data_IF_094336323029
#
_entry.id   IF_094336323029
#
_cell.length_a   1.000
_cell.length_b   1.000
_cell.length_c   1.000
_cell.angle_alpha   90.00
_cell.angle_beta   90.00
_cell.angle_gamma   90.00
#
_symmetry.space_group_name_H-M   'P 1'
#
loop_
_entity.id
_entity.type
_entity.pdbx_description
1 polymer ?
#
# COMPACT_ATOMS: atom_id res chain seq x y z
N UNK A 1 21.04 46.41 2.12
CA UNK A 1 22.22 45.49 2.79
C UNK A 1 22.98 46.06 3.96
N UNK A 2 21.97 45.21 5.29
CA UNK A 2 23.66 44.64 5.76
C UNK A 2 23.27 43.43 6.45
N UNK A 3 23.59 42.51 5.89
CA UNK A 3 23.83 40.81 6.63
C UNK A 3 24.11 40.71 8.33
N UNK A 4 24.49 41.51 8.83
CA UNK A 4 25.19 41.68 9.86
C UNK A 4 24.36 41.30 11.30
N UNK A 5 23.19 41.62 11.00
CA UNK A 5 22.10 41.25 12.20
C UNK A 5 21.76 39.86 12.33
N UNK A 6 21.87 39.05 11.20
CA UNK A 6 22.12 37.38 11.23
C UNK A 6 23.13 36.77 11.60
N UNK A 7 24.46 37.37 11.85
CA UNK A 7 25.46 36.66 12.41
C UNK A 7 25.55 37.09 13.72
N UNK A 8 25.27 37.96 14.35
CA UNK A 8 24.85 38.38 15.53
C UNK A 8 23.60 37.42 16.59
N UNK A 9 22.17 37.18 15.20
CA UNK A 9 21.08 36.09 15.92
C UNK A 9 22.01 34.84 16.43
N UNK A 10 22.57 34.56 15.22
CA UNK A 10 23.58 33.31 15.40
C UNK A 10 24.22 33.32 16.62
N UNK A 11 25.22 33.33 16.54
CA UNK A 11 26.28 33.87 17.94
C UNK A 11 24.96 33.90 19.24
N UNK A 12 24.13 35.02 19.40
CA UNK A 12 23.59 34.60 20.65
C UNK A 12 22.31 33.38 20.21
N UNK A 13 21.97 32.79 19.79
CA UNK A 13 21.41 31.58 19.53
C UNK A 13 22.54 30.43 19.54
N UNK A 14 23.68 30.35 19.62
CA UNK A 14 24.09 29.43 19.25
C UNK A 14 24.19 29.35 20.92
N UNK A 15 24.81 30.63 22.01
CA UNK A 15 25.31 30.79 23.29
C UNK A 15 24.14 30.27 24.26
N UNK A 16 22.63 30.41 23.56
CA UNK A 16 21.92 29.61 24.52
C UNK A 16 21.65 28.30 24.25
N UNK A 17 22.60 27.98 23.32
CA UNK A 17 22.33 26.47 22.90
C UNK A 17 23.40 25.95 23.45
N UNK A 18 24.12 26.11 23.92
CA UNK A 18 24.88 25.27 25.40
C UNK A 18 24.16 24.66 26.43
N UNK A 19 23.71 23.31 26.42
CA UNK A 19 23.65 22.82 27.23
C UNK A 19 22.95 22.71 28.86
N UNK A 20 22.33 23.45 28.85
CA UNK A 20 21.89 24.00 29.83
C UNK A 20 21.26 22.84 31.48
N UNK A 21 21.56 23.16 32.05
CA UNK A 21 21.97 21.87 33.45
C UNK A 21 20.73 22.46 34.50
N UNK A 22 20.25 23.23 33.54
CA UNK A 22 18.03 23.84 34.38
C UNK A 22 17.17 22.79 33.92
N UNK A 23 16.48 22.24 34.53
CA UNK A 23 15.28 21.58 33.65
C UNK A 23 14.58 22.55 33.32
N UNK A 24 14.25 23.68 33.36
CA UNK A 24 13.35 24.92 33.13
C UNK A 24 13.68 25.56 32.01
N UNK A 25 14.86 25.52 31.71
CA UNK A 25 15.31 25.38 30.23
C UNK A 25 15.31 24.80 28.70
N UNK A 26 15.59 23.36 29.27
CA UNK A 26 15.56 22.17 28.13
C UNK A 26 13.92 21.70 27.73
N UNK A 27 14.33 21.27 26.43
CA UNK A 27 13.10 20.87 25.74
C UNK A 27 12.38 20.03 26.49
N UNK A 28 10.95 20.16 26.51
CA UNK A 28 9.91 19.12 26.73
C UNK A 28 9.41 18.30 25.94
N UNK A 29 10.08 17.69 25.66
CA UNK A 29 9.75 16.41 24.32
C UNK A 29 9.36 14.77 25.30
N UNK A 30 8.17 14.38 24.64
CA UNK A 30 7.82 13.64 25.86
C UNK A 30 8.21 12.38 25.88
N UNK A 31 8.70 11.45 25.01
CA UNK A 31 9.34 10.20 24.40
C UNK A 31 10.59 10.04 24.72
N UNK A 32 11.49 11.06 24.78
CA UNK A 32 12.85 11.28 24.99
C UNK A 32 13.46 12.41 25.76
N UNK A 33 13.82 12.62 26.91
CA UNK A 33 14.66 13.61 27.37
C UNK A 33 15.58 14.45 26.68
N UNK A 34 15.15 15.85 26.06
CA UNK A 34 16.02 16.42 25.74
C UNK A 34 16.80 17.20 26.04
N UNK A 35 18.10 17.18 26.21
CA UNK A 35 19.25 18.26 27.09
C UNK A 35 19.11 19.74 25.68
N UNK A 36 18.82 19.68 24.75
CA UNK A 36 18.72 21.17 24.04
C UNK A 36 17.97 22.16 24.48
N UNK A 37 18.05 23.55 24.51
CA UNK A 37 17.57 24.40 25.21
C UNK A 37 16.06 24.79 24.27
N UNK A 38 15.32 25.46 25.47
CA UNK A 38 13.97 25.62 24.57
C UNK A 38 14.27 27.07 23.77
N UNK A 39 13.64 27.16 22.60
CA UNK A 39 13.99 28.07 21.51
C UNK A 39 13.15 29.51 21.86
N UNK A 40 13.48 30.55 21.97
CA UNK A 40 12.49 31.80 21.80
C UNK A 40 12.08 32.14 20.76
N UNK A 41 10.37 32.64 21.13
CA UNK A 41 9.26 33.09 20.33
C UNK A 41 9.18 34.51 19.92
N UNK A 42 9.24 34.93 18.58
CA UNK A 42 9.45 36.33 18.68
C UNK A 42 8.97 37.08 19.72
N UNK A 43 7.89 37.16 20.59
CA UNK A 43 7.11 37.46 21.62
C UNK A 43 7.69 37.36 22.44
N UNK A 44 9.44 37.01 23.12
CA UNK A 44 10.53 36.88 23.98
C UNK A 44 10.15 35.69 25.16
N UNK A 45 8.87 35.08 24.67
CA UNK A 45 8.46 33.48 25.27
C UNK A 45 9.24 32.56 25.00
N UNK A 46 9.45 31.42 26.00
CA UNK A 46 10.04 30.31 25.39
C UNK A 46 9.16 29.28 24.92
N UNK A 47 9.26 28.71 23.93
CA UNK A 47 8.92 28.02 22.84
C UNK A 47 8.81 26.34 24.12
N UNK A 48 8.19 25.27 24.01
CA UNK A 48 7.83 23.74 24.46
C UNK A 48 9.31 23.10 24.30
N UNK A 49 9.67 23.04 23.44
CA UNK A 49 9.92 22.63 22.43
C UNK A 49 11.89 23.42 22.09
N UNK A 50 13.27 22.22 21.97
CA UNK A 50 14.03 23.04 20.96
C UNK A 50 14.07 23.36 19.47
N UNK A 51 14.79 23.79 18.84
CA UNK A 51 14.60 24.14 17.61
C UNK A 51 14.34 22.96 16.59
N UNK A 52 15.39 21.91 17.57
CA UNK A 52 15.46 20.55 16.26
C UNK A 52 13.60 20.17 16.22
N UNK A 53 13.43 19.80 17.44
CA UNK A 53 12.26 19.01 17.84
C UNK A 53 10.67 19.72 17.31
N UNK A 54 11.12 21.37 17.23
CA UNK A 54 9.98 22.43 16.29
C UNK A 54 10.27 21.97 15.37
N UNK A 55 11.39 22.48 14.86
CA UNK A 55 11.17 21.69 13.06
C UNK A 55 10.82 20.33 12.81
N UNK A 56 11.16 19.44 13.65
CA UNK A 56 10.83 17.87 13.42
C UNK A 56 9.15 17.63 13.57
N UNK A 57 8.44 18.73 14.46
CA UNK A 57 6.79 18.36 14.46
C UNK A 57 6.53 19.19 13.62
N UNK A 58 7.26 20.41 13.14
CA UNK A 58 6.46 20.93 11.90
C UNK A 58 6.46 20.12 10.79
N UNK A 59 7.40 19.18 10.49
CA UNK A 59 7.12 18.16 9.45
C UNK A 59 6.15 17.29 9.90
N UNK A 60 6.39 16.86 10.71
CA UNK A 60 5.57 15.79 11.30
C UNK A 60 3.83 16.73 10.64
N UNK A 61 3.60 17.66 11.61
CA UNK A 61 1.89 18.56 11.13
C UNK A 61 1.94 18.66 9.27
N UNK A 62 2.72 18.91 9.05
CA UNK A 62 2.47 18.94 7.19
C UNK A 62 2.47 17.63 6.84
N UNK A 63 3.07 17.00 7.14
CA UNK A 63 2.73 15.19 6.87
C UNK A 63 1.54 14.46 7.18
N UNK A 64 1.33 14.79 8.04
CA UNK A 64 0.05 14.66 8.78
C UNK A 64 -1.52 15.18 7.81
N UNK A 65 -1.18 16.37 7.56
CA UNK A 65 -2.21 17.27 6.97
C UNK A 65 -1.91 16.64 5.33
N UNK A 66 -0.84 16.44 4.84
CA UNK A 66 -1.02 15.76 3.57
C UNK A 66 -1.42 14.62 3.67
N UNK A 67 -1.77 13.81 4.24
CA UNK A 67 -2.04 12.19 4.72
C UNK A 67 -3.82 12.72 4.69
N UNK A 68 -4.61 13.58 5.37
CA UNK A 68 -5.81 13.73 5.38
C UNK A 68 -5.86 14.25 4.75
N UNK A 69 -5.08 15.10 3.63
CA UNK A 69 -5.90 16.18 1.90
C UNK A 69 -6.13 14.55 1.30
N UNK A 70 -5.13 13.36 1.58
CA UNK A 70 -5.09 12.17 0.20
C UNK A 70 -6.07 11.41 0.69
N UNK A 71 -6.14 11.54 1.69
CA UNK A 71 -7.07 10.61 2.95
C UNK A 71 -8.91 11.25 2.00
N UNK A 72 -8.94 12.00 2.66
CA UNK A 72 -10.23 12.99 1.80
C UNK A 72 -10.83 12.74 0.66
N UNK A 73 -9.78 13.34 -0.24
CA UNK A 73 -9.90 12.90 -1.85
C UNK A 73 -9.71 11.68 -2.18
N UNK A 74 -9.57 10.87 -1.59
CA UNK A 74 -9.62 8.76 -1.94
C UNK A 74 -11.00 8.58 -0.91
N UNK A 75 -11.56 9.36 -0.22
CA UNK A 75 -12.81 9.65 -0.01
C UNK A 75 -14.03 10.17 -0.37
N UNK A 76 -13.46 10.74 -1.58
CA UNK A 76 -14.38 11.62 -2.69
C UNK A 76 -14.53 10.89 -4.20
N UNK A 77 -13.37 9.98 -4.40
CA UNK A 77 -14.04 8.88 -5.37
C UNK A 77 -14.29 7.46 -5.12
N UNK A 78 -15.22 7.02 -5.33
CA UNK A 78 -16.05 5.54 -5.06
C UNK A 78 -15.17 4.76 -5.43
N UNK A 79 -14.96 3.62 -5.19
CA UNK A 79 -13.75 2.54 -5.88
C UNK A 79 -14.91 1.81 -5.86
N UNK A 80 -16.46 1.96 -5.58
CA UNK A 80 -17.69 1.07 -5.47
C UNK A 80 -18.65 1.10 -6.68
N UNK A 81 -17.99 2.66 -7.42
CA UNK A 81 -19.01 3.33 -8.16
C UNK A 81 -18.31 2.97 -9.98
N UNK A 82 -16.56 2.45 -9.90
CA UNK A 82 -16.40 1.56 -10.78
C UNK A 82 -16.20 0.39 -10.60
N UNK A 83 -16.42 0.04 -9.64
CA UNK A 83 -16.71 -1.54 -9.57
C UNK A 83 -18.06 -1.92 -9.80
N UNK A 84 -19.19 -1.27 -9.30
CA UNK A 84 -20.32 -1.17 -10.04
C UNK A 84 -20.60 -1.40 -11.69
N UNK A 85 -20.09 -0.43 -11.93
CA UNK A 85 -20.09 -0.30 -13.69
C UNK A 85 -19.34 -1.19 -14.70
N UNK A 86 -17.70 -2.00 -13.24
CA UNK A 86 -17.71 -2.72 -14.02
C UNK A 86 -18.45 -4.30 -13.67
N UNK A 87 -19.34 -4.89 -12.94
CA UNK A 87 -20.36 -5.54 -12.78
C UNK A 87 -21.35 -5.73 -13.68
N UNK A 88 -21.87 -4.13 -13.89
CA UNK A 88 -22.79 -4.27 -14.83
C UNK A 88 -22.30 -4.52 -16.32
N UNK A 89 -20.73 -4.63 -16.30
CA UNK A 89 -20.33 -4.90 -18.17
C UNK A 89 -20.60 -6.47 -17.70
N UNK A 90 -20.03 -6.70 -16.75
CA UNK A 90 -19.70 -8.05 -16.72
C UNK A 90 -20.91 -9.03 -16.86
N UNK A 91 -21.84 -8.81 -16.39
CA UNK A 91 -23.37 -8.95 -16.44
C UNK A 91 -24.19 -9.29 -17.58
N UNK A 92 -23.65 -8.28 -18.68
CA UNK A 92 -24.15 -8.10 -19.59
C UNK A 92 -23.31 -9.20 -20.89
N UNK A 93 -21.90 -9.31 -20.44
CA UNK A 93 -20.86 -10.17 -20.93
C UNK A 93 -21.68 -11.32 -20.44
N UNK A 94 -21.92 -11.78 -18.78
CA UNK A 94 -22.68 -13.30 -19.20
C UNK A 94 -24.10 -13.79 -19.60
N UNK A 95 -24.93 -12.57 -19.70
CA UNK A 95 -26.01 -12.65 -19.89
C UNK A 95 -26.10 -12.79 -21.23
N UNK A 96 -25.48 -12.67 -22.11
CA UNK A 96 -25.19 -12.98 -23.24
C UNK A 96 -24.88 -14.87 -23.58
N UNK A 97 -24.54 -15.05 -22.81
CA UNK A 97 -24.02 -16.74 -22.64
C UNK A 97 -25.72 -17.64 -22.58
N UNK A 98 -26.59 -16.70 -21.67
CA UNK A 98 -28.03 -17.22 -21.12
C UNK A 98 -29.16 -16.82 -22.21
N UNK A 99 -28.77 -16.31 -23.75
CA UNK A 99 -29.84 -16.13 -24.42
C UNK A 99 -29.60 -17.12 -25.81
N UNK A 100 -28.68 -18.34 -25.12
CA UNK A 100 -29.12 -19.43 -26.37
C UNK A 100 -29.25 -20.65 -25.23
N UNK A 101 -30.51 -21.20 -25.92
CA UNK A 101 -31.40 -22.39 -25.32
C UNK A 101 -30.12 -23.18 -24.50
N UNK A 102 -30.60 -24.17 -23.69
CA UNK A 102 -30.01 -25.27 -22.88
C UNK A 102 -30.00 -26.38 -24.02
N UNK A 103 -29.30 -26.53 -24.46
CA UNK A 103 -28.04 -27.19 -25.38
C UNK A 103 -27.50 -28.56 -24.09
N UNK A 104 -27.57 -29.91 -25.17
CA UNK A 104 -27.24 -31.14 -24.14
C UNK A 104 -25.37 -30.68 -24.20
N UNK A 105 -25.10 -30.79 -22.98
CA UNK A 105 -23.31 -31.68 -23.30
C UNK A 105 -22.90 -31.77 -24.12
N UNK A 106 -23.27 -32.42 -24.83
CA UNK A 106 -23.04 -32.75 -26.20
C UNK A 106 -22.43 -32.02 -27.45
N UNK A 107 -23.12 -30.61 -27.46
CA UNK A 107 -22.62 -29.74 -28.14
C UNK A 107 -21.69 -28.83 -28.08
N UNK A 108 -21.25 -28.38 -26.61
CA UNK A 108 -19.91 -27.84 -26.11
C UNK A 108 -19.00 -28.19 -26.82
N UNK A 109 -18.88 -29.62 -26.82
CA UNK A 109 -17.93 -30.16 -28.38
C UNK A 109 -17.63 -29.93 -29.05
N UNK A 110 -18.87 -29.74 -29.52
CA UNK A 110 -18.42 -29.77 -31.50
C UNK A 110 -18.40 -28.29 -31.78
N UNK A 111 -17.99 -27.45 -30.67
CA UNK A 111 -17.43 -25.77 -31.02
C UNK A 111 -15.96 -25.84 -30.81
N UNK A 112 -15.46 -27.09 -30.13
CA UNK A 112 -13.76 -27.19 -30.36
C UNK A 112 -13.96 -27.62 -31.52
N UNK A 113 -12.89 -27.37 -32.58
CA UNK A 113 -12.92 -27.99 -34.20
C UNK A 113 -11.56 -28.47 -33.68
N UNK A 114 -11.60 -29.62 -33.20
CA UNK A 114 -10.31 -30.95 -33.04
C UNK A 114 -10.10 -31.42 -33.96
N UNK A 115 -9.28 -30.93 -34.41
CA UNK A 115 -8.51 -31.91 -36.15
C UNK A 115 -7.77 -33.58 -35.85
N UNK A 116 -7.46 -34.14 -36.16
CA UNK A 116 -7.18 -35.29 -35.94
C UNK A 116 -6.57 -35.47 -35.19
N UNK A 117 -5.07 -34.43 -35.66
CA UNK A 117 -4.32 -34.60 -34.42
C UNK A 117 -4.24 -34.18 -32.80
N UNK A 118 -5.59 -33.36 -33.01
CA UNK A 118 -6.07 -32.85 -31.10
C UNK A 118 -6.87 -33.93 -30.62
N UNK A 119 -7.40 -35.21 -31.77
CA UNK A 119 -8.14 -36.46 -30.92
C UNK A 119 -6.81 -37.52 -30.74
N UNK A 120 -5.54 -37.77 -31.23
CA UNK A 120 -4.50 -37.95 -31.40
C UNK A 120 -3.96 -38.50 -29.56
N UNK A 121 -3.59 -37.06 -29.59
CA UNK A 121 -3.09 -36.20 -28.16
C UNK A 121 -3.84 -36.60 -27.44
N UNK A 122 -5.14 -36.17 -27.31
CA UNK A 122 -6.36 -36.61 -26.32
C UNK A 122 -6.45 -38.17 -26.08
N UNK A 123 -6.25 -39.09 -27.25
CA UNK A 123 -6.04 -40.21 -26.69
C UNK A 123 -5.16 -41.21 -26.33
N UNK A 124 -3.84 -40.23 -26.31
CA UNK A 124 -2.33 -40.68 -26.13
C UNK A 124 -2.35 -39.87 -24.28
N UNK A 125 -2.94 -38.94 -23.92
CA UNK A 125 -2.92 -38.58 -22.47
C UNK A 125 -4.13 -39.15 -21.81
N UNK A 126 -4.74 -39.55 -22.33
CA UNK A 126 -6.36 -40.28 -21.36
C UNK A 126 -6.01 -42.33 -21.94
N UNK A 127 -4.88 -42.62 -22.77
CA UNK A 127 -4.72 -44.07 -22.33
C UNK A 127 -3.82 -44.00 -20.80
N UNK A 128 -4.71 -44.06 -19.88
CA UNK A 128 -4.05 -44.52 -18.65
C UNK A 128 -3.60 -46.24 -18.51
N UNK A 129 -2.71 -46.07 -18.70
CA UNK A 129 -1.69 -47.50 -18.85
C UNK A 129 -2.30 -48.58 -17.50
N UNK A 130 -3.62 -49.42 -18.10
CA UNK A 130 -4.03 -50.21 -17.25
C UNK A 130 -3.02 -51.63 -17.37
N UNK A 131 -2.00 -51.52 -16.96
CA UNK A 131 -1.44 -53.43 -17.01
C UNK A 131 -0.75 -52.87 -15.58
N UNK A 132 -1.26 -53.27 -14.58
CA UNK A 132 -0.27 -54.18 -13.48
C UNK A 132 -1.16 -55.37 -13.38
N UNK A 133 -0.85 -56.68 -13.89
CA UNK A 133 -1.33 -57.90 -13.20
C UNK A 133 -0.38 -58.97 -13.77
N UNK A 134 0.62 -59.18 -12.88
CA UNK A 134 1.50 -60.28 -12.61
C UNK A 134 0.66 -61.16 -11.47
N UNK A 135 -0.06 -62.44 -12.45
CA UNK A 135 -0.48 -63.23 -11.72
C UNK A 135 0.58 -64.25 -12.23
N UNK A 136 1.77 -64.80 -10.94
CA UNK A 136 2.96 -66.15 -11.69
C UNK A 136 1.89 -67.13 -10.78
N UNK A 137 1.28 -68.50 -11.70
CA UNK A 137 0.45 -69.68 -11.46
C UNK A 137 1.25 -70.52 -11.85
N UNK A 138 2.50 -71.05 -11.14
CA UNK A 138 2.99 -71.87 -11.74
C UNK A 138 2.83 -73.23 -10.97
N UNK A 139 2.61 -74.46 -11.43
CA UNK A 139 2.19 -75.85 -11.01
C UNK A 139 2.78 -76.38 -12.23
N UNK A 140 3.82 -77.02 -11.64
CA UNK A 140 4.29 -79.38 -11.19
C UNK A 140 4.07 -79.75 -9.86
#
# INVERSE_FOLDING_TARGET
MPLATTQQYFSIAHAIQSKSTNPQATCCYPSKPCMNPRVVKRDGNLHRFCEFHRTKANKNQRALQRRRLVDHMVEQLPIDAYMQQLNEQYELLVGQEQGCAELPPSDLLVRLDLDEDDLRVLAAVLSVDDDDDDGESTTL
#
